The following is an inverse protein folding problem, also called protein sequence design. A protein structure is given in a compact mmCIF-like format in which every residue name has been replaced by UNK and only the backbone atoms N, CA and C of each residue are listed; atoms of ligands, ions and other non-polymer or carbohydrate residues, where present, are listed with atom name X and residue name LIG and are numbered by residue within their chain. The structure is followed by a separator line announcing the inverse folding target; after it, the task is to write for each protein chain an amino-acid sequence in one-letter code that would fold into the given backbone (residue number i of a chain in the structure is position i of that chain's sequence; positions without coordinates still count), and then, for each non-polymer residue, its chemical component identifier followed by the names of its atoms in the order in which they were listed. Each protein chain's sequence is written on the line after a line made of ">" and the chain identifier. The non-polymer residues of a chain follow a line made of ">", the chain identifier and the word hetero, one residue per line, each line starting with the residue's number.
data_IF_511149412016
#
_entry.id   IF_511149412016
#
_cell.length_a   1.000
_cell.length_b   1.000
_cell.length_c   1.000
_cell.angle_alpha   90.00
_cell.angle_beta   90.00
_cell.angle_gamma   90.00
#
_symmetry.space_group_name_H-M   'P 1'
#
loop_
_entity.id
_entity.type
_entity.pdbx_description
1 polymer ?
#
# COMPACT_ATOMS: atom_id res chain seq x y z
N UNK A 1 11.72 -22.93 57.92
CA UNK A 1 11.53 -23.25 56.48
C UNK A 1 11.16 -22.31 55.87
N UNK A 2 12.15 -21.73 54.58
CA UNK A 2 12.29 -20.22 54.90
C UNK A 2 11.34 -20.10 53.04
N UNK A 3 10.80 -19.08 52.52
CA UNK A 3 9.75 -18.69 51.50
C UNK A 3 10.80 -18.61 50.68
N UNK A 4 11.37 -19.00 49.26
CA UNK A 4 11.84 -18.82 47.75
C UNK A 4 10.76 -18.77 46.95
N UNK A 5 10.04 -17.87 47.10
CA UNK A 5 9.12 -17.36 46.09
C UNK A 5 9.34 -15.45 46.08
N UNK A 6 10.88 -15.43 45.11
CA UNK A 6 11.20 -14.07 44.67
C UNK A 6 12.25 -14.47 43.46
N UNK A 7 11.38 -14.49 42.65
CA UNK A 7 12.56 -14.30 41.77
C UNK A 7 11.22 -13.81 40.35
N UNK A 8 10.56 -12.99 40.93
CA UNK A 8 9.64 -12.29 40.02
C UNK A 8 9.86 -10.68 40.04
N UNK A 9 10.78 -10.38 39.78
CA UNK A 9 11.37 -8.87 39.82
C UNK A 9 13.07 -8.86 39.91
N UNK A 10 13.22 -9.07 38.49
CA UNK A 10 14.48 -7.76 38.04
C UNK A 10 14.45 -7.59 36.20
N UNK A 11 13.73 -6.40 36.15
CA UNK A 11 14.10 -5.83 35.00
C UNK A 11 15.34 -6.13 34.13
N UNK A 12 14.89 -6.95 33.07
CA UNK A 12 15.60 -6.79 31.75
C UNK A 12 14.89 -5.46 31.10
N UNK A 13 15.19 -4.24 31.59
CA UNK A 13 14.96 -3.19 31.00
C UNK A 13 15.74 -3.42 29.35
N UNK A 14 14.75 -3.19 28.70
CA UNK A 14 15.15 -3.07 27.17
C UNK A 14 15.69 -2.51 26.88
N UNK A 15 17.09 -1.78 27.11
CA UNK A 15 17.79 -0.96 26.29
C UNK A 15 17.65 -1.29 25.24
N UNK A 16 17.24 -0.94 24.41
CA UNK A 16 17.33 -1.27 22.49
C UNK A 16 19.06 -1.33 22.21
N UNK A 17 19.36 -1.82 22.10
CA UNK A 17 20.62 -2.28 21.03
C UNK A 17 20.72 -0.75 20.24
N UNK A 18 21.81 0.52 20.68
CA UNK A 18 22.16 1.76 20.35
C UNK A 18 22.33 1.71 18.58
N UNK A 19 22.19 0.28 17.97
CA UNK A 19 22.48 0.07 16.47
C UNK A 19 21.14 -0.44 16.12
N UNK A 20 19.89 -0.45 16.97
CA UNK A 20 18.62 -1.06 16.68
C UNK A 20 18.27 0.56 16.94
N UNK A 21 18.33 1.00 17.76
CA UNK A 21 17.96 2.19 17.59
C UNK A 21 17.75 3.44 16.86
N UNK A 22 19.16 3.14 16.02
CA UNK A 22 19.53 4.17 15.35
C UNK A 22 19.15 3.33 13.66
N UNK A 23 18.78 1.85 13.74
CA UNK A 23 18.18 1.66 12.02
C UNK A 23 16.71 2.15 12.21
N UNK A 24 16.39 2.39 13.71
CA UNK A 24 14.96 2.45 13.56
C UNK A 24 14.82 3.99 13.28
N UNK A 25 15.57 4.86 13.82
CA UNK A 25 15.14 6.01 13.57
C UNK A 25 15.78 6.20 11.98
N UNK A 26 16.36 6.32 11.96
CA UNK A 26 17.15 5.92 10.15
C UNK A 26 15.73 5.59 9.02
N UNK A 27 15.30 4.44 9.64
CA UNK A 27 14.29 4.03 8.75
C UNK A 27 12.96 4.53 9.23
N UNK A 28 12.43 5.14 10.16
CA UNK A 28 11.56 6.41 10.30
C UNK A 28 11.29 7.85 9.62
N UNK A 29 12.63 8.28 9.75
CA UNK A 29 13.34 9.50 8.95
C UNK A 29 12.76 9.33 7.59
N UNK A 30 13.32 8.10 7.10
CA UNK A 30 12.89 7.57 5.81
C UNK A 30 11.79 7.51 5.23
N UNK A 31 11.08 6.97 6.23
CA UNK A 31 9.46 6.71 5.52
C UNK A 31 8.71 7.92 5.50
N UNK A 32 9.21 9.20 6.24
CA UNK A 32 8.82 10.32 6.21
C UNK A 32 9.60 11.31 5.51
N UNK A 33 10.14 11.15 4.54
CA UNK A 33 10.67 11.53 3.30
C UNK A 33 10.17 11.10 1.97
N UNK A 34 10.02 9.72 2.26
CA UNK A 34 9.13 8.99 1.35
C UNK A 34 7.98 9.75 1.14
N UNK A 35 7.18 9.96 2.33
CA UNK A 35 5.83 10.21 2.24
C UNK A 35 5.28 12.02 2.23
N UNK A 36 6.39 12.80 1.97
CA UNK A 36 6.82 14.04 1.51
C UNK A 36 7.25 14.08 0.02
N UNK A 37 6.99 13.13 -0.58
CA UNK A 37 7.80 12.80 -1.94
C UNK A 37 9.51 12.72 -2.35
N UNK A 38 10.32 12.91 -1.24
CA UNK A 38 11.53 13.11 -1.16
C UNK A 38 12.08 11.85 -1.79
N UNK A 39 12.12 10.72 -2.88
CA UNK A 39 12.37 9.83 -3.26
C UNK A 39 14.04 9.66 -3.09
N UNK A 40 14.75 10.09 -3.51
CA UNK A 40 16.31 10.43 -3.58
C UNK A 40 16.31 10.06 -1.53
N UNK A 41 16.19 10.98 -1.26
CA UNK A 41 16.42 11.00 0.08
C UNK A 41 16.19 10.10 0.98
N UNK A 42 15.04 9.96 0.54
CA UNK A 42 14.85 8.60 1.45
C UNK A 42 15.46 6.95 0.83
N UNK A 43 15.55 6.84 -0.04
CA UNK A 43 16.75 5.71 -0.32
C UNK A 43 17.71 6.21 0.49
N UNK A 44 18.45 6.90 0.55
CA UNK A 44 19.72 7.14 1.30
C UNK A 44 19.66 6.87 2.70
N UNK A 45 18.84 7.13 3.33
CA UNK A 45 17.54 6.60 4.62
C UNK A 45 17.55 5.40 5.19
N UNK A 46 16.81 4.61 3.97
CA UNK A 46 16.35 3.39 4.13
C UNK A 46 17.13 2.62 3.57
N UNK A 47 18.49 2.91 3.11
CA UNK A 47 19.34 1.71 2.98
C UNK A 47 20.33 1.90 3.93
N UNK A 48 20.63 3.30 4.41
CA UNK A 48 21.46 3.28 5.92
C UNK A 48 20.71 1.97 7.04
N UNK A 49 19.21 2.47 6.98
CA UNK A 49 18.24 1.46 8.05
C UNK A 49 18.89 0.02 7.73
N UNK A 50 18.75 -0.57 6.25
CA UNK A 50 19.12 -1.86 6.09
C UNK A 50 20.56 -2.46 6.22
N UNK A 51 21.40 -1.05 6.27
CA UNK A 51 22.65 -1.51 6.29
C UNK A 51 22.77 -2.07 7.68
N UNK A 52 22.45 -0.92 8.94
CA UNK A 52 22.04 -1.17 10.09
C UNK A 52 21.32 -2.49 10.98
N UNK A 53 20.29 -2.69 10.03
CA UNK A 53 19.67 -3.96 10.35
C UNK A 53 20.11 -5.16 9.93
N UNK A 54 19.14 -6.66 10.82
CA UNK A 54 19.61 -8.09 10.07
C UNK A 54 18.45 -8.22 8.84
N UNK A 55 19.51 -8.34 7.55
CA UNK A 55 18.48 -8.44 6.79
C UNK A 55 17.64 -9.98 6.60
N UNK A 56 17.98 -10.33 7.74
CA UNK A 56 17.18 -11.66 7.32
C UNK A 56 16.27 -11.93 8.87
N UNK A 57 15.94 -10.75 9.35
CA UNK A 57 15.02 -10.45 10.45
C UNK A 57 13.74 -9.73 9.62
N UNK A 58 12.22 -10.21 9.93
CA UNK A 58 10.80 -9.68 9.99
C UNK A 58 10.91 -8.31 9.62
N UNK A 59 11.82 -7.27 10.43
CA UNK A 59 11.66 -5.86 10.58
C UNK A 59 12.55 -5.35 9.35
N UNK A 60 13.76 -6.80 9.06
CA UNK A 60 14.81 -6.32 7.81
C UNK A 60 14.23 -6.20 6.81
N UNK A 61 12.87 -7.19 6.45
CA UNK A 61 12.06 -7.24 5.22
C UNK A 61 11.47 -5.84 5.04
N UNK A 62 10.98 -5.93 6.05
CA UNK A 62 9.92 -4.53 6.40
C UNK A 62 10.93 -3.53 5.17
N UNK A 63 12.16 -2.98 5.86
CA UNK A 63 12.70 -2.23 5.56
C UNK A 63 13.12 -2.27 3.73
N UNK A 64 13.69 -3.96 3.79
CA UNK A 64 14.05 -3.90 2.37
C UNK A 64 12.96 -3.63 1.45
N UNK A 65 11.55 -4.30 1.72
CA UNK A 65 10.63 -3.85 0.68
C UNK A 65 10.62 -2.06 0.73
N UNK A 66 10.14 -1.79 2.13
CA UNK A 66 9.92 -0.30 1.98
C UNK A 66 11.34 0.26 1.11
N UNK A 67 12.32 0.06 0.88
CA UNK A 67 13.48 0.61 0.24
C UNK A 67 13.32 -0.12 -1.18
N UNK A 68 12.76 -1.28 -1.52
CA UNK A 68 12.19 -1.53 -3.42
C UNK A 68 11.15 -0.75 -3.46
N UNK A 69 10.20 -0.15 -2.76
CA UNK A 69 9.32 0.88 -3.20
C UNK A 69 10.12 2.23 -3.55
N UNK A 70 11.36 2.22 -2.34
CA UNK A 70 11.61 3.91 -2.67
C UNK A 70 12.28 4.23 -3.90
N UNK A 71 13.43 2.73 -4.38
CA UNK A 71 14.03 2.35 -5.70
C UNK A 71 13.38 2.96 -6.53
N UNK A 72 12.10 2.30 -6.63
CA UNK A 72 11.13 2.78 -7.79
C UNK A 72 10.33 4.11 -7.99
N UNK A 73 9.93 4.54 -6.72
CA UNK A 73 9.80 6.31 -6.84
C UNK A 73 11.00 6.79 -7.14
N UNK A 74 11.78 6.84 -7.14
CA UNK A 74 12.73 7.28 -7.35
C UNK A 74 13.50 7.44 -8.97
N UNK A 75 12.64 6.11 -10.11
CA UNK A 75 13.44 6.10 -11.34
C UNK A 75 14.34 4.66 -11.17
N UNK A 76 15.00 4.32 -9.96
CA UNK A 76 15.72 3.56 -9.93
C UNK A 76 15.08 1.87 -9.61
N UNK A 77 14.89 1.55 -11.06
CA UNK A 77 14.25 0.66 -11.70
C UNK A 77 14.65 -0.60 -11.18
N UNK A 78 15.77 -0.85 -11.78
CA UNK A 78 16.91 -1.80 -11.73
C UNK A 78 17.64 -2.31 -10.45
N UNK A 79 17.72 -1.07 -9.74
CA UNK A 79 18.00 -1.65 -8.02
C UNK A 79 16.82 -2.22 -7.52
N UNK A 80 15.81 -1.36 -7.84
CA UNK A 80 13.97 -2.14 -7.14
C UNK A 80 14.06 -3.75 -7.48
N UNK A 81 14.19 -4.19 -9.00
CA UNK A 81 14.41 -5.46 -9.03
C UNK A 81 14.83 -6.42 -8.66
N UNK A 82 16.27 -5.99 -8.17
CA UNK A 82 17.20 -6.39 -8.28
C UNK A 82 17.22 -7.22 -6.30
N UNK A 83 16.62 -6.12 -5.76
CA UNK A 83 16.42 -6.02 -4.33
C UNK A 83 15.23 -7.26 -4.55
N UNK A 84 14.08 -6.66 -5.24
CA UNK A 84 12.70 -7.44 -4.81
C UNK A 84 13.05 -8.91 -5.32
N UNK A 85 13.84 -9.37 -6.31
CA UNK A 85 14.44 -10.97 -6.51
C UNK A 85 14.93 -11.47 -5.56
N UNK A 86 15.68 -10.57 -4.82
CA UNK A 86 15.97 -11.74 -3.82
C UNK A 86 15.51 -11.76 -2.56
N UNK A 87 14.39 -10.32 -2.36
CA UNK A 87 13.44 -10.90 -1.39
C UNK A 87 12.67 -12.11 -1.25
N UNK A 88 12.27 -12.94 -2.81
CA UNK A 88 11.82 -14.28 -2.93
C UNK A 88 12.16 -15.26 -1.79
N UNK A 89 13.29 -15.22 -1.93
CA UNK A 89 14.08 -16.60 -0.92
C UNK A 89 14.33 -15.53 0.58
N UNK A 90 14.06 -14.76 1.18
CA UNK A 90 14.27 -14.37 2.88
C UNK A 90 13.17 -15.05 3.82
N UNK A 91 14.15 -15.43 4.71
CA UNK A 91 13.21 -16.46 5.52
C UNK A 91 11.42 -16.34 6.03
N UNK A 92 11.64 -15.32 6.17
CA UNK A 92 9.89 -14.85 6.54
C UNK A 92 8.83 -14.51 5.46
N UNK A 93 7.96 -15.70 5.62
CA UNK A 93 6.94 -16.06 4.63
C UNK A 93 6.15 -14.78 4.15
N UNK A 94 5.84 -13.68 4.96
CA UNK A 94 4.95 -12.73 3.94
C UNK A 94 6.14 -12.00 3.12
N UNK A 95 7.09 -11.63 3.80
CA UNK A 95 8.70 -11.01 3.03
C UNK A 95 8.66 -11.37 1.53
N UNK A 96 8.23 -12.88 1.54
CA UNK A 96 8.47 -13.77 0.48
C UNK A 96 7.12 -13.47 -0.55
N UNK A 97 6.48 -13.19 -0.02
CA UNK A 97 4.55 -12.98 -0.77
C UNK A 97 4.50 -11.61 -1.00
N UNK A 98 4.41 -10.94 -0.48
CA UNK A 98 4.89 -9.54 -0.51
C UNK A 98 5.77 -9.43 -1.69
N UNK A 99 6.70 -9.77 -1.69
CA UNK A 99 8.03 -9.53 -2.34
C UNK A 99 7.52 -10.14 -4.06
N UNK A 100 7.05 -11.34 -4.00
CA UNK A 100 6.63 -11.76 -5.11
C UNK A 100 5.66 -11.35 -6.17
N UNK A 101 4.61 -10.56 -5.23
CA UNK A 101 3.27 -9.87 -5.86
C UNK A 101 4.28 -8.85 -5.96
N UNK A 102 4.97 -7.87 -5.87
CA UNK A 102 5.17 -6.70 -6.12
C UNK A 102 6.14 -6.83 -7.23
N UNK A 103 7.51 -7.82 -7.37
CA UNK A 103 7.89 -8.17 -8.18
C UNK A 103 7.06 -8.05 -10.01
N UNK A 104 6.04 -9.24 -10.07
CA UNK A 104 4.99 -9.53 -10.90
C UNK A 104 4.80 -8.07 -11.46
N UNK A 105 4.27 -7.30 -10.36
CA UNK A 105 3.89 -5.27 -10.96
C UNK A 105 5.02 -5.36 -11.71
N UNK A 106 6.06 -5.08 -10.82
CA UNK A 106 7.26 -4.23 -11.69
C UNK A 106 7.84 -5.15 -13.12
N UNK A 107 7.44 -6.48 -12.88
CA UNK A 107 7.87 -6.93 -14.59
C UNK A 107 7.46 -7.00 -15.25
N UNK A 108 5.84 -6.10 -15.05
CA UNK A 108 5.04 -6.61 -16.49
C UNK A 108 5.10 -5.72 -17.30
N UNK A 109 4.84 -6.01 -19.04
CA UNK A 109 5.39 -5.33 -19.83
C UNK A 109 4.63 -4.37 -20.14
N UNK A 110 5.00 -3.16 -20.43
CA UNK A 110 4.61 -2.27 -21.75
C UNK A 110 3.13 -2.78 -21.89
N UNK A 111 2.65 -2.00 -22.01
CA UNK A 111 0.77 -2.41 -22.67
C UNK A 111 1.29 -1.69 -23.95
N UNK A 112 1.46 -2.72 -25.25
CA UNK A 112 0.94 -1.58 -26.74
C UNK A 112 -0.45 -1.49 -27.09
N UNK A 113 -0.29 -0.21 -27.01
CA UNK A 113 -1.45 0.64 -27.54
C UNK A 113 -1.35 0.91 -29.16
N UNK A 114 -2.87 0.26 -29.71
CA UNK A 114 -2.47 0.54 -30.78
C UNK A 114 -3.18 2.17 -31.38
N UNK A 115 -3.06 2.21 -32.83
CA UNK A 115 -2.87 3.64 -33.09
C UNK A 115 -4.52 3.99 -33.32
N UNK A 116 -5.17 2.54 -33.88
CA UNK A 116 -6.64 2.48 -34.09
C UNK A 116 -7.11 2.45 -32.85
N UNK A 117 -7.02 2.27 -31.74
CA UNK A 117 -7.69 2.81 -30.44
C UNK A 117 -7.61 3.71 -29.93
N UNK A 118 -6.77 4.95 -30.58
CA UNK A 118 -6.60 6.18 -29.85
C UNK A 118 -7.10 7.44 -30.81
N UNK A 119 -8.18 8.02 -30.58
CA UNK A 119 -8.72 9.46 -31.15
C UNK A 119 -8.15 10.25 -31.29
N UNK A 120 -6.76 10.72 -32.16
CA UNK A 120 -6.07 11.54 -31.76
C UNK A 120 -6.78 13.08 -31.37
N UNK A 121 -6.65 13.72 -30.17
CA UNK A 121 -7.09 14.88 -29.60
C UNK A 121 -6.11 16.18 -30.76
N UNK A 122 -7.42 17.03 -31.69
CA UNK A 122 -6.59 17.75 -33.02
C UNK A 122 -6.03 19.07 -31.88
N UNK A 123 -4.90 19.64 -32.46
CA UNK A 123 -4.44 21.05 -31.22
C UNK A 123 -5.16 21.97 -32.06
N UNK A 124 -5.73 22.73 -30.84
CA UNK A 124 -6.66 23.64 -30.42
C UNK A 124 -5.85 25.08 -30.04
N UNK A 125 -4.87 24.74 -30.42
CA UNK A 125 -4.13 26.42 -30.65
C UNK A 125 -4.65 27.21 -31.97
N UNK A 126 -5.48 26.96 -32.48
CA UNK A 126 -6.42 27.28 -34.43
C UNK A 126 -7.79 27.47 -33.92
N UNK A 127 -8.48 27.02 -32.60
CA UNK A 127 -10.15 27.15 -32.50
C UNK A 127 -10.71 28.41 -32.64
N UNK A 128 -9.37 29.52 -31.22
CA UNK A 128 -10.34 30.35 -31.06
C UNK A 128 -10.47 31.32 -32.33
N UNK A 129 -10.27 31.49 -33.58
CA UNK A 129 -9.98 32.74 -34.72
C UNK A 129 -11.61 31.73 -35.59
N UNK A 130 -11.88 30.60 -35.34
CA UNK A 130 -12.90 30.25 -36.34
C UNK A 130 -14.42 30.18 -35.79
N UNK A 131 -14.80 30.65 -34.69
CA UNK A 131 -15.85 31.09 -33.56
C UNK A 131 -16.88 32.52 -33.95
N UNK A 132 -15.71 33.57 -34.82
CA UNK A 132 -16.91 35.05 -35.22
C UNK A 132 -17.23 34.72 -36.63
N UNK A 133 -16.92 33.97 -37.15
CA UNK A 133 -17.82 33.94 -38.70
C UNK A 133 -18.40 33.30 -39.12
N UNK A 134 -18.67 31.87 -38.40
CA UNK A 134 -19.54 30.36 -38.38
C UNK A 134 -20.53 30.35 -37.62
N UNK A 135 -21.61 31.03 -38.58
CA UNK A 135 -23.27 30.42 -37.75
C UNK A 135 -23.57 29.24 -38.32
N UNK A 136 -22.81 27.91 -37.90
CA UNK A 136 -23.15 26.47 -38.01
C UNK A 136 -24.24 26.74 -38.03
N UNK A 137 -25.26 26.66 -38.85
CA UNK A 137 -26.64 25.75 -38.48
C UNK A 137 -26.29 24.44 -38.42
N UNK A 138 -26.45 23.99 -37.52
CA UNK A 138 -26.27 22.19 -37.57
C UNK A 138 -27.32 21.52 -37.95
N UNK A 139 -26.82 20.67 -39.15
CA UNK A 139 -28.03 19.95 -40.16
C UNK A 139 -27.84 18.47 -39.27
N UNK A 140 -28.85 18.44 -38.65
CA UNK A 140 -29.42 17.11 -37.60
C UNK A 140 -28.93 15.48 -38.33
N UNK A 141 -27.74 15.76 -38.16
CA UNK A 141 -27.21 13.98 -38.65
C UNK A 141 -27.55 12.99 -37.93
N UNK A 142 -28.14 12.36 -38.52
CA UNK A 142 -28.90 10.83 -37.63
C UNK A 142 -28.04 9.98 -37.20
N UNK A 143 -28.42 10.05 -35.59
CA UNK A 143 -27.24 9.65 -34.55
C UNK A 143 -27.57 7.90 -35.38
N UNK A 144 -26.04 7.49 -35.27
CA UNK A 144 -25.30 6.05 -35.27
C UNK A 144 -26.15 5.15 -34.04
N UNK A 145 -26.72 4.14 -34.28
CA UNK A 145 -27.59 3.34 -33.15
C UNK A 145 -25.95 2.93 -31.77
N UNK A 146 -26.21 3.52 -30.99
CA UNK A 146 -25.39 3.75 -30.36
C UNK A 146 -25.63 2.23 -29.25
N UNK A 147 -24.62 1.13 -28.94
CA UNK A 147 -24.55 0.23 -28.61
C UNK A 147 -25.13 0.90 -26.49
N UNK A 148 -26.21 -0.15 -26.27
CA UNK A 148 -26.81 0.38 -24.95
C UNK A 148 -25.39 0.35 -23.76
N UNK A 149 -24.63 0.97 -23.52
CA UNK A 149 -23.97 1.06 -22.04
C UNK A 149 -25.14 0.40 -21.04
N UNK A 150 -25.10 -0.51 -21.07
CA UNK A 150 -25.71 -1.04 -19.14
C UNK A 150 -25.17 -0.53 -18.34
N UNK A 151 -25.51 0.37 -18.02
CA UNK A 151 -24.95 1.67 -16.56
C UNK A 151 -25.74 0.43 -15.70
N UNK A 152 -25.12 -0.62 -14.82
CA UNK A 152 -25.86 -0.73 -14.18
C UNK A 152 -26.64 -0.61 -12.70
N UNK A 153 -27.68 0.30 -12.51
CA UNK A 153 -27.80 0.63 -11.37
C UNK A 153 -26.81 0.18 -10.48
N UNK A 154 -27.05 1.87 -9.57
CA UNK A 154 -25.96 2.29 -8.05
C UNK A 154 -26.52 0.70 -7.55
N UNK A 155 -25.66 0.11 -7.03
CA UNK A 155 -26.15 -1.23 -6.24
C UNK A 155 -26.72 -0.97 -5.11
N UNK A 156 -28.18 -1.47 -4.89
CA UNK A 156 -29.24 -1.03 -3.79
C UNK A 156 -28.19 -1.59 -2.55
N UNK A 157 -28.04 -0.91 -1.46
CA UNK A 157 -27.14 -1.11 -0.13
C UNK A 157 -28.23 -2.54 0.53
N UNK A 158 -29.57 -2.84 -0.06
CA UNK A 158 -30.21 -3.68 0.52
C UNK A 158 -29.84 -4.79 0.05
N UNK A 159 -28.99 -4.91 -0.67
CA UNK A 159 -28.21 -6.37 -1.79
C UNK A 159 -26.70 -6.85 -0.81
N UNK A 160 -26.47 -6.15 0.18
CA UNK A 160 -25.08 -6.34 1.07
C UNK A 160 -25.70 -7.69 2.10
N UNK A 161 -24.96 -8.59 1.85
CA UNK A 161 -25.74 -10.04 2.03
C UNK A 161 -25.08 -9.94 3.52
N UNK A 162 -26.21 -9.59 4.42
CA UNK A 162 -26.03 -9.57 5.94
C UNK A 162 -26.09 -11.16 6.75
N UNK A 163 -25.67 -11.98 5.85
CA UNK A 163 -26.00 -13.39 6.14
C UNK A 163 -25.38 -13.61 7.36
N UNK A 164 -24.00 -13.22 7.38
CA UNK A 164 -23.36 -13.77 8.47
C UNK A 164 -22.99 -12.80 9.67
N UNK A 165 -24.22 -12.75 10.43
CA UNK A 165 -23.44 -11.94 11.46
C UNK A 165 -23.29 -12.61 12.63
N UNK A 166 -23.01 -13.66 12.70
CA UNK A 166 -22.67 -14.22 13.79
C UNK A 166 -21.50 -14.38 14.64
N UNK A 167 -20.53 -13.67 13.98
CA UNK A 167 -19.32 -12.76 14.67
C UNK A 167 -19.85 -11.39 15.41
N UNK A 168 -20.86 -11.07 15.42
CA UNK A 168 -21.17 -9.65 15.73
C UNK A 168 -22.43 -10.00 17.08
N UNK A 169 -22.90 -11.57 17.15
CA UNK A 169 -23.74 -11.87 18.00
C UNK A 169 -22.43 -12.45 19.49
N UNK A 170 -21.72 -13.06 18.81
CA UNK A 170 -20.38 -13.34 19.56
C UNK A 170 -19.81 -12.41 20.40
N UNK A 171 -19.31 -11.37 19.67
CA UNK A 171 -18.86 -9.92 19.83
C UNK A 171 -20.07 -9.04 21.17
N UNK A 172 -21.17 -9.29 20.99
CA UNK A 172 -21.72 -8.48 21.83
C UNK A 172 -21.99 -9.53 22.79
N UNK A 173 -22.06 -10.90 23.01
CA UNK A 173 -21.64 -11.87 24.08
C UNK A 173 -21.07 -11.60 25.29
N UNK A 174 -19.50 -10.95 24.74
CA UNK A 174 -18.57 -10.47 25.54
C UNK A 174 -18.32 -9.66 26.02
N UNK A 175 -18.83 -8.34 25.35
CA UNK A 175 -19.30 -7.17 25.87
C UNK A 175 -20.11 -7.24 27.15
N UNK A 176 -21.22 -7.92 27.07
CA UNK A 176 -22.06 -8.18 27.92
C UNK A 176 -21.31 -9.13 29.33
N UNK A 177 -21.02 -9.76 28.80
CA UNK A 177 -19.96 -10.55 29.73
C UNK A 177 -19.23 -9.98 30.61
N UNK A 178 -18.54 -8.86 29.91
CA UNK A 178 -17.30 -7.99 30.28
C UNK A 178 -17.70 -7.05 31.41
N UNK A 179 -19.03 -6.85 31.12
CA UNK A 179 -19.71 -5.16 31.47
C UNK A 179 -20.72 -6.28 32.75
N UNK A 180 -20.78 -7.54 32.99
CA UNK A 180 -21.57 -7.91 33.97
C UNK A 180 -20.98 -8.92 35.19
N UNK A 181 -19.34 -8.97 34.44
CA UNK A 181 -18.68 -9.54 35.70
C UNK A 181 -18.27 -8.13 36.38
N UNK A 182 -18.33 -6.55 35.72
CA UNK A 182 -17.45 -5.96 36.69
C UNK A 182 -18.87 -5.56 37.99
N UNK A 183 -19.94 -5.59 37.08
CA UNK A 183 -21.37 -5.05 38.37
C UNK A 183 -21.86 -6.35 39.12
N UNK A 184 -20.73 -7.15 39.45
CA UNK A 184 -21.07 -8.75 40.11
C UNK A 184 -20.79 -8.12 41.39
N UNK A 185 -21.61 -7.49 42.31
CA UNK A 185 -21.48 -7.42 43.66
C UNK A 185 -20.99 -8.50 44.56
N UNK A 186 -19.55 -8.36 45.12
CA UNK A 186 -18.89 -9.14 45.87
C UNK A 186 -20.01 -9.61 47.50
#
# INVERSE_FOLDING_TARGET
>A
MLDTNARTSSSVNSELDPKQQKMMAAYRTGQSLFERGQYREAVEWLSQANNLGLPNSRIGGEIQMSLVTAYEAAGQREEALTLCRQLNTHPYAETRKQSKRLLYILEAPKLEMRPEWLTQIPDLEQVEERDRNSRITARPLAKPPQPKRVIQPPADPSQVETKDNGFVWFALGIIILTLGSLFWPR
#
